data_IF_927493132713
#
_entry.id   IF_927493132713
#
_cell.length_a   1.000
_cell.length_b   1.000
_cell.length_c   1.000
_cell.angle_alpha   90.00
_cell.angle_beta   90.00
_cell.angle_gamma   90.00
#
_symmetry.space_group_name_H-M   'P 1'
#
loop_
_entity.id
_entity.type
_entity.pdbx_description
1 polymer ?
#
# COMPACT_ATOMS: atom_id res chain seq x y z
N UNK A 1 55.92 26.34 0.39
CA UNK A 1 54.72 26.77 -0.13
C UNK A 1 54.10 25.26 -0.08
N UNK A 2 53.08 24.47 1.00
CA UNK A 2 53.06 23.48 1.05
C UNK A 2 51.29 23.42 0.53
N UNK A 3 50.65 22.59 -0.75
CA UNK A 3 49.17 22.97 -1.16
C UNK A 3 48.70 22.37 -0.24
N UNK A 4 47.58 22.79 0.22
CA UNK A 4 46.46 22.56 0.79
C UNK A 4 45.89 21.30 0.18
N UNK A 5 45.76 20.14 0.58
CA UNK A 5 45.15 18.94 -0.44
C UNK A 5 43.93 18.86 -0.27
N UNK A 6 42.99 19.52 -1.73
CA UNK A 6 41.41 19.52 -1.79
C UNK A 6 41.04 17.50 -1.04
N UNK A 7 40.34 18.02 0.24
CA UNK A 7 39.83 16.60 0.42
C UNK A 7 38.51 16.70 -0.64
N UNK A 8 38.83 15.87 -1.33
CA UNK A 8 37.47 14.76 -1.95
C UNK A 8 36.92 14.36 -1.41
N UNK A 9 35.60 14.81 -1.04
CA UNK A 9 34.25 14.42 -0.80
C UNK A 9 34.31 12.96 -0.52
N UNK A 10 34.90 11.80 -0.03
CA UNK A 10 34.59 10.57 -0.03
C UNK A 10 33.30 10.06 -0.47
N UNK A 11 33.28 9.41 -1.95
CA UNK A 11 32.30 9.09 -2.62
C UNK A 11 31.33 7.73 -1.60
N UNK A 12 30.44 8.79 -0.31
CA UNK A 12 29.57 7.63 0.43
C UNK A 12 28.53 6.20 -0.07
N UNK A 13 29.57 5.40 -0.01
CA UNK A 13 28.94 4.04 -1.00
C UNK A 13 27.24 3.98 -0.63
N UNK A 14 26.75 4.72 0.53
CA UNK A 14 25.38 4.89 1.10
C UNK A 14 24.56 5.54 -0.12
N UNK A 15 23.17 4.95 -0.21
CA UNK A 15 22.04 5.92 -0.59
C UNK A 15 21.01 5.65 0.02
N UNK A 16 20.25 6.55 -0.23
CA UNK A 16 19.12 6.87 0.28
C UNK A 16 17.60 6.26 -0.50
N UNK A 17 16.94 5.51 0.09
CA UNK A 17 15.51 5.13 -1.07
C UNK A 17 14.48 5.51 -0.32
N UNK A 18 13.37 6.69 -1.24
CA UNK A 18 12.54 7.57 -0.63
C UNK A 18 11.15 6.64 -0.82
N UNK A 19 10.53 6.20 0.35
CA UNK A 19 9.74 5.28 0.68
C UNK A 19 8.32 5.35 1.43
N UNK A 20 6.95 5.89 0.13
CA UNK A 20 6.44 6.52 0.99
C UNK A 20 4.99 5.44 1.22
N UNK A 21 4.52 5.51 2.21
CA UNK A 21 3.25 4.59 3.34
C UNK A 21 2.21 5.62 3.47
N UNK A 22 1.45 4.88 3.25
CA UNK A 22 -0.21 5.45 3.45
C UNK A 22 -0.51 4.77 5.29
N UNK A 23 -0.48 6.09 6.04
CA UNK A 23 -0.75 6.06 7.53
C UNK A 23 -2.18 5.94 7.36
N UNK A 24 -2.80 6.62 7.12
CA UNK A 24 -4.65 6.82 7.61
C UNK A 24 -5.02 7.62 5.82
N UNK A 25 -6.21 7.24 5.84
CA UNK A 25 -7.17 7.92 4.67
C UNK A 25 -6.82 8.58 3.84
N UNK A 26 -6.17 9.67 3.58
CA UNK A 26 -5.50 10.51 2.62
C UNK A 26 -4.04 10.52 2.84
N UNK A 27 -3.28 10.53 4.48
CA UNK A 27 -1.96 10.83 4.40
C UNK A 27 -0.96 9.49 3.99
N UNK A 28 0.11 10.67 3.63
CA UNK A 28 1.06 9.96 3.20
C UNK A 28 2.04 10.42 3.99
N UNK A 29 2.76 9.53 4.25
CA UNK A 29 4.34 9.41 5.17
C UNK A 29 5.85 8.85 4.63
N UNK A 30 6.48 9.62 4.28
CA UNK A 30 7.45 9.43 3.61
C UNK A 30 8.90 9.22 4.84
N UNK A 31 9.65 7.75 4.26
CA UNK A 31 10.55 7.14 4.89
C UNK A 31 11.66 6.83 4.44
N UNK A 32 13.16 7.28 4.73
CA UNK A 32 13.87 7.09 4.27
C UNK A 32 15.07 5.61 4.75
N UNK A 33 14.57 4.73 3.30
CA UNK A 33 15.71 3.56 3.52
C UNK A 33 16.72 3.94 3.53
N UNK A 34 18.20 3.79 4.06
CA UNK A 34 19.31 3.68 4.12
C UNK A 34 19.40 2.74 3.50
N UNK A 35 20.49 1.97 2.76
CA UNK A 35 21.34 0.95 2.64
C UNK A 35 22.80 1.25 1.22
N UNK A 36 23.54 0.69 1.11
CA UNK A 36 24.38 0.36 0.25
C UNK A 36 24.00 0.53 -1.52
N UNK A 37 24.69 1.39 -2.16
CA UNK A 37 24.47 1.15 -3.37
C UNK A 37 24.23 -0.08 -4.14
N UNK A 38 24.58 -1.25 -3.81
CA UNK A 38 24.70 -2.10 -4.34
C UNK A 38 23.04 -2.90 -3.76
N UNK A 39 22.60 -2.83 -2.96
CA UNK A 39 21.52 -3.23 -2.09
C UNK A 39 20.64 -4.33 -3.36
N UNK A 40 20.40 -5.15 -2.50
CA UNK A 40 19.95 -6.29 -3.69
C UNK A 40 17.53 -5.95 -3.20
N UNK A 41 17.59 -5.80 -4.58
CA UNK A 41 16.03 -5.86 -4.47
C UNK A 41 14.96 -6.37 -3.35
N UNK A 42 15.26 -7.67 -3.10
CA UNK A 42 14.94 -8.41 -2.13
C UNK A 42 15.32 -8.24 -0.74
N UNK A 43 16.45 -7.64 -0.53
CA UNK A 43 16.85 -6.98 0.84
C UNK A 43 15.76 -5.36 0.68
N UNK A 44 15.97 -4.54 -0.17
CA UNK A 44 14.95 -3.51 -0.12
C UNK A 44 13.70 -3.82 0.21
N UNK A 45 12.86 -4.92 -0.75
CA UNK A 45 11.70 -4.76 -0.36
C UNK A 45 11.49 -6.06 0.92
N UNK A 46 12.34 -6.92 1.49
CA UNK A 46 12.24 -6.44 3.18
C UNK A 46 12.04 -6.09 4.14
N UNK A 47 12.70 -4.77 3.62
CA UNK A 47 12.90 -3.46 4.77
C UNK A 47 11.61 -2.74 4.49
N UNK A 48 11.28 -2.44 3.29
CA UNK A 48 10.20 -1.82 2.92
C UNK A 48 8.48 -2.49 3.80
N UNK A 49 8.79 -3.98 3.43
CA UNK A 49 8.12 -4.52 4.09
C UNK A 49 7.67 -4.56 5.53
N UNK A 50 9.21 -4.52 6.32
CA UNK A 50 9.27 -4.62 8.05
C UNK A 50 8.99 -3.77 8.38
N UNK A 51 8.87 -2.23 7.65
CA UNK A 51 8.26 -0.89 7.87
C UNK A 51 6.67 -0.76 7.55
N UNK A 52 6.48 -1.26 6.80
CA UNK A 52 5.04 -1.87 6.31
C UNK A 52 4.07 -2.57 7.36
N UNK A 53 4.60 -3.76 8.07
CA UNK A 53 4.34 -4.71 8.96
C UNK A 53 4.43 -3.60 10.08
N UNK A 54 5.18 -2.77 10.40
CA UNK A 54 5.37 -2.28 12.01
C UNK A 54 3.87 -1.07 11.79
N UNK A 55 3.81 -0.10 10.45
CA UNK A 55 3.02 0.71 10.82
C UNK A 55 1.43 0.57 10.33
N UNK A 56 1.31 -0.85 9.85
CA UNK A 56 -0.24 -1.56 9.94
C UNK A 56 -0.42 -2.17 10.86
N UNK A 57 1.18 -3.12 11.28
CA UNK A 57 0.53 -3.43 12.33
C UNK A 57 -0.29 -2.90 13.81
N UNK A 58 0.13 -1.85 14.33
CA UNK A 58 -0.31 -1.29 15.08
C UNK A 58 -2.22 -0.71 14.94
N UNK A 59 -2.50 -0.15 13.52
CA UNK A 59 -3.81 0.01 12.70
C UNK A 59 -4.40 -1.65 12.65
N UNK A 60 -4.13 -2.89 13.04
CA UNK A 60 -4.31 -4.16 12.32
C UNK A 60 -4.29 -4.87 13.63
N UNK A 61 -4.13 -4.40 15.15
CA UNK A 61 -4.66 -4.75 16.17
C UNK A 61 -5.91 -5.26 16.79
N UNK A 62 -7.27 -4.17 15.87
CA UNK A 62 -8.31 -4.76 16.05
C UNK A 62 -9.46 -4.86 14.38
N UNK A 63 -8.34 -5.52 13.93
CA UNK A 63 -8.73 -5.46 12.51
C UNK A 63 -7.79 -6.83 12.01
N UNK A 64 -7.10 -6.81 12.58
CA UNK A 64 -5.89 -7.64 12.07
C UNK A 64 -5.94 -9.32 11.75
N UNK A 65 -6.72 -10.15 10.65
CA UNK A 65 -5.93 -11.44 10.54
C UNK A 65 -7.42 -11.09 9.54
N UNK A 66 -6.91 -10.74 8.11
CA UNK A 66 -6.84 -11.20 6.59
C UNK A 66 -8.66 -11.06 6.19
N UNK A 67 -9.33 -10.10 6.95
CA UNK A 67 -10.73 -9.52 5.24
C UNK A 67 -9.65 -9.12 4.34
N UNK A 68 -9.13 -9.93 3.47
CA UNK A 68 -8.40 -10.02 2.11
C UNK A 68 -9.03 -8.51 0.86
N UNK A 69 -10.23 -7.82 1.77
CA UNK A 69 -10.63 -6.18 1.29
C UNK A 69 -9.54 -5.31 1.00
N UNK A 70 -8.44 -5.35 1.27
CA UNK A 70 -7.46 -4.42 0.72
C UNK A 70 -5.88 -4.96 0.44
N UNK A 71 -5.78 -4.80 -0.28
CA UNK A 71 -3.93 -5.82 -1.32
C UNK A 71 -3.06 -4.83 -1.37
N UNK A 72 -1.84 -4.36 -0.41
CA UNK A 72 -1.00 -3.30 -0.63
C UNK A 72 -0.51 -3.69 -2.17
N UNK A 73 -0.26 -2.47 -2.73
CA UNK A 73 0.38 -2.07 -4.25
C UNK A 73 1.25 -1.32 -4.02
N UNK A 74 2.43 -1.31 -5.04
CA UNK A 74 3.41 -0.74 -5.05
C UNK A 74 3.49 -0.22 -6.21
N UNK A 75 3.62 1.20 -6.08
CA UNK A 75 3.42 2.83 -6.81
C UNK A 75 4.87 3.28 -7.31
N UNK A 76 4.81 3.98 -8.12
CA UNK A 76 6.01 4.92 -8.42
C UNK A 76 5.46 6.21 -8.11
N UNK A 77 5.15 6.77 -7.13
CA UNK A 77 5.00 8.04 -6.94
C UNK A 77 5.95 9.62 -7.70
N UNK A 78 5.51 10.57 -7.73
CA UNK A 78 6.13 11.91 -8.19
C UNK A 78 5.25 12.54 -6.57
N UNK A 79 6.58 13.04 -5.88
CA UNK A 79 6.36 14.39 -4.80
C UNK A 79 6.24 15.41 -4.77
N UNK A 80 5.45 16.39 -4.33
CA UNK A 80 5.54 17.43 -4.57
C UNK A 80 6.63 17.82 -4.00
N UNK A 81 7.47 19.31 -4.82
CA UNK A 81 8.28 20.17 -4.63
C UNK A 81 8.91 21.14 -3.56
N UNK A 82 7.64 20.97 -2.27
CA UNK A 82 8.35 21.50 -0.71
C UNK A 82 8.98 20.65 -0.34
N UNK A 83 10.06 19.43 -0.65
CA UNK A 83 10.82 18.70 0.12
C UNK A 83 12.15 18.95 -0.11
N UNK A 84 12.05 20.42 -0.84
CA UNK A 84 13.48 20.72 -0.69
C UNK A 84 14.51 20.95 0.27
N UNK A 85 13.48 21.15 1.47
CA UNK A 85 13.99 21.71 3.13
C UNK A 85 13.68 20.18 4.53
N UNK A 86 12.68 19.13 3.50
CA UNK A 86 12.97 17.89 4.06
C UNK A 86 14.53 17.40 4.77
N UNK A 87 15.50 17.13 4.46
CA UNK A 87 16.65 16.76 4.77
C UNK A 87 16.96 17.79 5.90
N UNK A 88 16.46 18.58 7.15
CA UNK A 88 16.62 19.04 8.28
C UNK A 88 15.74 18.35 9.17
N UNK A 89 14.86 17.72 9.29
CA UNK A 89 13.69 16.99 10.08
C UNK A 89 14.05 15.27 10.03
N UNK A 90 14.02 15.53 11.34
CA UNK A 90 14.33 14.12 11.42
C UNK A 90 12.99 12.90 11.62
N UNK A 91 12.39 11.83 11.38
CA UNK A 91 10.97 11.47 11.22
C UNK A 91 9.92 11.78 10.54
N UNK A 92 9.20 10.88 10.62
CA UNK A 92 7.91 10.93 8.90
C UNK A 92 7.90 12.19 8.45
N UNK A 93 7.74 12.66 7.40
CA UNK A 93 7.13 13.90 6.88
C UNK A 93 5.61 13.66 6.44
N UNK A 94 4.35 14.35 6.43
CA UNK A 94 3.25 13.89 5.68
C UNK A 94 3.90 14.69 4.78
N UNK A 95 3.62 13.91 3.17
CA UNK A 95 4.29 14.29 1.22
C UNK A 95 2.83 14.45 0.65
N UNK A 96 2.77 15.40 -0.27
CA UNK A 96 1.31 14.99 -1.21
C UNK A 96 2.11 14.30 -2.66
N UNK A 97 1.55 13.38 -2.91
CA UNK A 97 1.88 13.06 -4.10
C UNK A 97 1.08 13.61 -5.67
N UNK A 98 1.36 14.24 -6.37
CA UNK A 98 1.35 14.67 -7.50
C UNK A 98 0.70 13.43 -8.43
N UNK A 99 1.23 12.32 -8.63
CA UNK A 99 0.80 11.26 -9.27
C UNK A 99 1.67 10.42 -9.26
N UNK A 100 1.09 8.91 -9.38
CA UNK A 100 1.33 7.98 -9.35
C UNK A 100 1.56 6.92 -10.07
N UNK A 101 2.11 5.97 -10.46
CA UNK A 101 2.06 4.73 -11.59
C UNK A 101 2.49 3.41 -10.98
N UNK A 102 1.21 2.54 -11.28
CA UNK A 102 1.46 1.41 -10.91
C UNK A 102 2.31 0.49 -11.22
N UNK A 103 3.44 -0.31 -10.84
CA UNK A 103 4.25 -1.18 -11.11
C UNK A 103 3.33 -2.51 -10.71
N UNK A 104 3.60 -3.28 -11.63
CA UNK A 104 2.95 -4.90 -11.42
C UNK A 104 4.11 -5.47 -10.88
N UNK A 105 5.24 -5.58 -11.76
CA UNK A 105 6.25 -6.15 -10.71
C UNK A 105 6.88 -5.67 -9.65
N UNK A 106 6.79 -4.10 -8.94
CA UNK A 106 7.27 -3.72 -7.96
C UNK A 106 6.19 -4.52 -6.90
N UNK A 107 4.90 -4.63 -7.53
CA UNK A 107 3.46 -5.32 -6.25
C UNK A 107 4.25 -6.66 -6.05
N UNK A 108 4.41 -7.53 -7.39
CA UNK A 108 4.80 -9.32 -7.04
C UNK A 108 5.84 -8.62 -6.47
N UNK A 109 7.08 -8.18 -6.22
CA UNK A 109 8.35 -8.42 -5.61
C UNK A 109 7.73 -8.35 -4.20
N UNK A 110 6.88 -7.49 -4.16
CA UNK A 110 6.73 -6.93 -2.25
C UNK A 110 5.86 -8.16 -2.00
N UNK A 111 5.61 -9.07 -2.19
CA UNK A 111 4.70 -10.07 -2.25
C UNK A 111 5.64 -11.61 -2.22
N UNK A 112 6.62 -11.23 -2.82
CA UNK A 112 7.79 -12.54 -3.39
C UNK A 112 8.75 -12.05 -3.46
N UNK A 113 9.28 -11.85 -2.52
CA UNK A 113 10.71 -11.17 -2.38
C UNK A 113 11.59 -11.91 -3.08
N UNK A 114 12.26 -13.04 -3.24
CA UNK A 114 12.30 -14.29 -3.40
C UNK A 114 12.41 -14.35 -5.06
N UNK A 115 10.99 -13.52 -5.94
CA UNK A 115 11.65 -13.04 -7.23
C UNK A 115 12.48 -12.30 -8.06
N UNK A 116 12.87 -11.19 -6.79
CA UNK A 116 13.60 -10.60 -7.90
C UNK A 116 15.23 -10.71 -7.48
N UNK A 117 15.50 -12.41 -6.85
CA UNK A 117 16.86 -12.78 -6.78
C UNK A 117 17.27 -13.09 -8.10
N UNK A 118 16.23 -13.44 -9.17
CA UNK A 118 16.56 -13.74 -10.32
C UNK A 118 16.43 -12.67 -11.08
N UNK A 119 16.09 -11.52 -11.24
CA UNK A 119 16.13 -10.20 -11.76
C UNK A 119 17.05 -9.02 -11.46
N UNK A 120 17.93 -9.89 -12.09
CA UNK A 120 18.71 -8.88 -12.16
C UNK A 120 18.54 -7.58 -12.53
N UNK A 121 18.20 -7.31 -13.92
CA UNK A 121 17.56 -6.20 -14.55
C UNK A 121 16.54 -5.07 -13.54
N UNK A 122 16.36 -5.73 -12.01
CA UNK A 122 15.56 -4.34 -11.07
C UNK A 122 16.50 -3.94 -10.65
N UNK A 123 17.85 -4.65 -10.64
CA UNK A 123 19.22 -3.33 -9.91
C UNK A 123 19.80 -3.13 -10.99
N UNK A 124 20.44 -3.75 -12.14
CA UNK A 124 20.80 -3.50 -13.52
C UNK A 124 20.26 -3.13 -14.10
N UNK A 125 19.03 -2.45 -14.38
CA UNK A 125 18.46 -1.78 -15.69
C UNK A 125 17.90 -0.18 -14.59
N UNK A 126 19.52 0.61 -14.20
CA UNK A 126 19.48 1.89 -13.93
C UNK A 126 18.48 2.58 -15.01
N UNK A 127 18.66 2.41 -15.90
CA UNK A 127 17.72 3.65 -17.19
C UNK A 127 16.70 3.71 -16.40
N UNK A 128 15.86 2.52 -15.77
CA UNK A 128 14.15 2.68 -15.40
C UNK A 128 14.30 3.11 -14.11
N UNK A 129 14.75 2.80 -12.97
CA UNK A 129 14.96 2.99 -11.55
C UNK A 129 15.97 4.01 -11.13
N UNK A 130 17.00 4.23 -11.90
CA UNK A 130 18.18 5.25 -11.51
C UNK A 130 17.51 6.76 -10.86
N UNK A 131 16.07 7.00 -11.31
CA UNK A 131 15.71 8.08 -10.79
C UNK A 131 14.83 8.10 -9.40
N UNK A 132 14.86 6.68 -9.10
CA UNK A 132 14.01 6.49 -7.65
C UNK A 132 15.06 5.75 -6.87
N UNK A 133 16.42 5.27 -7.15
CA UNK A 133 17.25 4.35 -6.27
C UNK A 133 18.50 5.62 -6.25
N UNK A 134 18.86 6.19 -7.08
CA UNK A 134 20.16 6.67 -6.80
C UNK A 134 20.08 8.37 -7.19
N UNK A 135 19.94 9.32 -6.22
CA UNK A 135 20.29 10.85 -6.26
C UNK A 135 19.01 11.34 -7.31
N UNK A 136 18.07 11.05 -7.38
CA UNK A 136 17.05 11.47 -8.42
C UNK A 136 16.82 13.07 -7.71
N UNK A 137 16.78 14.22 -8.63
CA UNK A 137 15.79 15.39 -7.78
C UNK A 137 14.70 14.67 -6.93
N UNK A 138 14.76 15.18 -5.62
CA UNK A 138 13.61 15.14 -4.71
C UNK A 138 12.22 14.44 -4.79
N UNK A 139 11.74 14.26 -6.43
CA UNK A 139 10.32 13.90 -6.38
C UNK A 139 9.86 12.74 -6.84
N UNK A 140 10.68 11.45 -6.60
CA UNK A 140 10.64 10.40 -6.92
C UNK A 140 10.17 9.63 -6.32
N UNK A 141 9.21 8.74 -5.30
CA UNK A 141 9.41 7.59 -4.52
C UNK A 141 8.32 6.60 -4.63
N UNK A 142 8.84 5.56 -3.94
CA UNK A 142 8.27 4.03 -3.81
C UNK A 142 7.16 4.38 -3.05
N UNK A 143 5.94 4.45 -3.84
CA UNK A 143 4.55 4.49 -3.02
C UNK A 143 4.15 3.09 -2.31
N UNK A 144 3.72 2.54 -1.36
CA UNK A 144 2.91 1.64 -0.59
C UNK A 144 1.90 1.92 -0.85
N UNK A 145 0.73 2.02 -1.27
CA UNK A 145 -0.84 2.41 -1.28
C UNK A 145 -1.55 0.65 -1.45
N UNK A 146 -2.59 0.82 -1.15
CA UNK A 146 -3.88 -0.28 -0.88
C UNK A 146 -4.79 0.08 -1.56
N UNK A 147 -5.01 -0.95 -2.73
CA UNK A 147 -5.96 -1.65 -3.22
C UNK A 147 -7.15 -2.19 -2.94
N UNK A 148 -8.68 -1.87 -3.55
CA UNK A 148 -9.37 -3.04 -2.72
C UNK A 148 -9.27 -3.86 -3.94
N UNK A 149 -9.45 -5.60 -3.05
CA UNK A 149 -9.17 -6.48 -4.11
C UNK A 149 -10.87 -6.85 -4.40
N UNK A 150 -11.31 -6.97 -5.92
CA UNK A 150 -12.25 -6.88 -6.21
C UNK A 150 -12.68 -9.15 -6.28
N UNK A 151 -11.84 -9.54 -5.98
CA UNK A 151 -11.91 -11.06 -5.49
C UNK A 151 -12.79 -11.41 -4.23
N UNK A 152 -12.01 -10.57 -3.44
CA UNK A 152 -12.95 -10.44 -2.07
C UNK A 152 -14.28 -9.48 -1.80
N UNK A 153 -14.20 -8.37 -2.81
CA UNK A 153 -15.17 -8.12 -2.82
C UNK A 153 -16.73 -8.79 -3.31
N UNK A 154 -16.53 -9.55 -4.25
CA UNK A 154 -16.98 -10.55 -4.90
C UNK A 154 -17.66 -11.64 -4.40
N UNK A 155 -16.97 -12.26 -3.13
CA UNK A 155 -16.96 -13.19 -2.65
C UNK A 155 -17.79 -12.75 -1.20
N UNK A 156 -17.96 -11.50 -0.60
CA UNK A 156 -18.38 -10.82 0.45
C UNK A 156 -19.69 -10.94 -0.65
N UNK A 157 -20.28 -10.16 -1.26
CA UNK A 157 -21.41 -10.15 -2.07
C UNK A 157 -22.09 -11.30 -2.24
N UNK A 158 -21.45 -12.80 -2.17
CA UNK A 158 -21.73 -13.94 -2.76
C UNK A 158 -22.29 -14.29 -1.34
N UNK A 159 -21.39 -14.29 -0.37
CA UNK A 159 -22.38 -14.93 0.78
C UNK A 159 -22.79 -13.95 1.09
N UNK A 160 -23.15 -12.53 1.09
CA UNK A 160 -24.32 -12.05 1.79
C UNK A 160 -25.38 -12.21 1.23
N UNK A 161 -25.50 -12.25 -0.15
CA UNK A 161 -26.47 -13.03 -1.36
C UNK A 161 -27.01 -14.43 -0.06
N UNK A 162 -26.66 -15.39 -0.21
CA UNK A 162 -26.87 -16.71 0.37
C UNK A 162 -27.15 -16.67 1.94
N UNK A 163 -26.50 -15.72 2.54
CA UNK A 163 -27.19 -15.54 3.96
C UNK A 163 -28.73 -14.72 3.83
N UNK A 164 -29.00 -13.82 2.87
CA UNK A 164 -29.96 -13.36 2.73
C UNK A 164 -31.19 -14.37 2.32
N UNK A 165 -30.90 -14.89 1.51
CA UNK A 165 -32.14 -16.14 0.81
C UNK A 165 -31.76 -16.96 1.75
N UNK A 166 -30.70 -17.61 3.02
CA UNK A 166 -31.14 -18.56 3.67
C UNK A 166 -31.72 -18.18 5.07
N UNK A 167 -32.12 -16.50 5.30
CA UNK A 167 -32.97 -16.37 6.50
C UNK A 167 -34.35 -16.32 6.01
N UNK A 168 -34.24 -15.36 4.62
CA UNK A 168 -35.70 -15.66 3.93
C UNK A 168 -36.72 -16.41 3.88
N UNK A 169 -35.74 -18.20 3.56
CA UNK A 169 -36.63 -19.60 3.43
C UNK A 169 -36.63 -19.52 4.62
N UNK A 170 -35.65 -19.15 5.58
CA UNK A 170 -35.87 -20.15 7.56
C UNK A 170 -37.01 -19.80 8.38
N UNK A 171 -37.78 -17.92 7.46
CA UNK A 171 -38.80 -17.04 8.09
C UNK A 171 -39.96 -17.72 7.14
N UNK A 172 -39.63 -17.61 6.29
CA UNK A 172 -41.22 -18.78 5.06
C UNK A 172 -41.55 -19.69 5.37
N UNK A 173 -40.13 -20.69 5.90
CA UNK A 173 -40.95 -22.07 6.53
C UNK A 173 -41.26 -21.57 8.15
N UNK A 174 -41.08 -21.19 9.12
CA UNK A 174 -41.28 -21.11 10.02
C UNK A 174 -42.66 -20.15 10.62
N UNK A 175 -43.35 -19.41 9.47
CA UNK A 175 -43.91 -18.76 9.41
C UNK A 175 -45.52 -19.40 8.77
N UNK A 176 -45.29 -20.13 8.13
CA UNK A 176 -46.09 -20.74 6.70
C UNK A 176 -46.56 -19.72 5.94
N UNK A 177 -45.47 -18.92 5.47
CA UNK A 177 -45.84 -17.22 4.98
C UNK A 177 -44.93 -16.79 3.61
N UNK A 178 -45.28 -17.40 2.02
CA UNK A 178 -44.12 -16.66 1.68
C UNK A 178 -43.87 -15.32 1.45
N UNK A 179 -44.78 -14.68 1.57
CA UNK A 179 -44.92 -12.91 1.54
C UNK A 179 -43.58 -12.52 2.75
N UNK A 180 -43.64 -13.12 4.01
CA UNK A 180 -43.34 -12.89 4.90
C UNK A 180 -41.12 -12.86 4.79
N UNK A 181 -41.31 -14.38 4.27
CA UNK A 181 -39.93 -14.55 3.68
C UNK A 181 -38.98 -13.49 2.64
N UNK A 182 -39.97 -13.46 1.83
CA UNK A 182 -39.75 -12.48 0.84
C UNK A 182 -39.79 -11.09 1.43
N UNK A 183 -40.46 -10.41 2.33
CA UNK A 183 -40.31 -8.83 2.96
C UNK A 183 -38.85 -8.68 3.38
N UNK A 184 -38.36 -10.10 4.38
CA UNK A 184 -37.42 -9.98 5.24
C UNK A 184 -36.06 -10.08 4.66
N UNK A 185 -36.09 -11.25 3.69
CA UNK A 185 -34.51 -10.67 2.62
C UNK A 185 -34.78 -9.89 1.53
N UNK A 186 -35.92 -9.04 1.32
CA UNK A 186 -35.50 -7.70 0.69
C UNK A 186 -35.18 -6.59 1.64
N UNK A 187 -35.85 -6.70 2.92
CA UNK A 187 -35.55 -6.10 3.92
C UNK A 187 -33.70 -6.01 4.14
N UNK A 188 -33.34 -6.97 4.51
CA UNK A 188 -32.08 -7.14 4.68
C UNK A 188 -30.69 -6.85 3.68
N UNK A 189 -31.63 -7.23 2.44
CA UNK A 189 -30.60 -6.71 1.80
C UNK A 189 -30.54 -5.49 1.35
N UNK A 190 -31.66 -4.65 1.47
CA UNK A 190 -31.50 -2.92 2.15
C UNK A 190 -30.36 -2.47 2.75
N UNK A 191 -31.05 -3.17 3.92
CA UNK A 191 -29.72 -2.66 5.03
C UNK A 191 -28.47 -2.83 5.31
N UNK A 192 -28.04 -3.94 3.98
CA UNK A 192 -26.38 -4.09 4.00
C UNK A 192 -26.45 -3.17 3.01
N UNK A 193 -27.25 -2.27 1.83
CA UNK A 193 -26.87 -1.85 0.77
C UNK A 193 -26.80 -0.81 1.81
N UNK A 194 -27.17 -0.15 2.43
CA UNK A 194 -27.28 1.00 3.17
C UNK A 194 -26.14 1.44 4.05
N UNK A 195 -25.58 -0.04 4.55
CA UNK A 195 -24.51 -0.05 5.42
C UNK A 195 -23.26 -0.09 4.28
N UNK A 196 -23.25 -0.39 3.09
CA UNK A 196 -22.24 0.01 1.94
C UNK A 196 -22.18 1.06 1.65
N UNK A 197 -23.16 2.06 1.53
CA UNK A 197 -22.82 3.23 1.38
C UNK A 197 -22.51 4.12 2.35
N UNK A 198 -23.20 4.03 3.48
CA UNK A 198 -22.40 4.54 5.00
C UNK A 198 -20.65 4.30 4.99
N UNK A 199 -20.54 3.03 4.84
CA UNK A 199 -19.03 2.49 4.98
C UNK A 199 -18.58 3.45 3.62
N UNK A 200 -19.08 3.53 2.52
CA UNK A 200 -18.31 4.41 1.17
C UNK A 200 -18.15 6.02 1.85
N UNK A 201 -18.93 5.63 2.29
CA UNK A 201 -19.47 7.55 2.56
C UNK A 201 -18.01 8.09 3.74
N UNK A 202 -17.90 7.14 4.73
CA UNK A 202 -16.65 7.46 5.82
C UNK A 202 -15.47 6.75 5.35
N UNK A 203 -15.19 6.44 4.21
CA UNK A 203 -14.48 5.78 3.23
C UNK A 203 -12.92 7.22 2.70
N UNK A 204 -14.17 8.16 2.31
CA UNK A 204 -14.16 9.45 1.59
C UNK A 204 -13.71 10.34 2.90
#
# INVERSE_FOLDING_TARGET
>A
MTNPGINQPGTSNTIAVHVVLRKRRSRWYLYDIKGPRNISGEALMAKIHAIYVEETGTICSFHGKGLGIRRPVINIGTLSASISDANVLSHPHEVTITSSTRSRELTAGFYRPRLLRTCRPFVTAPANYEHVLVGSPWRKAIVVDFEMNGSFVVVMFGITLIMTIGVGVALGVATKRAELGIAASAGLFAMVSVIEVLLFWLDK
#
